data_IF_149691041345
#
_entry.id   IF_149691041345
#
_cell.length_a   1.000
_cell.length_b   1.000
_cell.length_c   1.000
_cell.angle_alpha   90.00
_cell.angle_beta   90.00
_cell.angle_gamma   90.00
#
_symmetry.space_group_name_H-M   'P 1'
#
loop_
_entity.id
_entity.type
_entity.pdbx_description
1 polymer ?
#
# COMPACT_ATOMS: atom_id res chain seq x y z
N UNK A 1 8.15 41.20 41.06
CA UNK A 1 8.56 40.04 39.89
C UNK A 1 7.32 39.17 39.60
N UNK A 2 6.34 39.02 40.83
CA UNK A 2 4.77 38.33 40.02
C UNK A 2 4.21 38.99 39.23
N UNK A 3 3.85 40.43 39.64
CA UNK A 3 3.43 41.09 38.32
C UNK A 3 3.58 40.78 36.89
N UNK A 4 4.56 40.96 36.53
CA UNK A 4 5.12 40.55 35.33
C UNK A 4 5.10 38.96 34.98
N UNK A 5 5.25 38.27 35.46
CA UNK A 5 5.11 36.88 35.35
C UNK A 5 3.15 36.90 35.06
N UNK A 6 2.50 36.99 35.65
CA UNK A 6 1.00 37.49 35.82
C UNK A 6 1.01 37.97 34.00
N UNK A 7 1.39 38.89 33.85
CA UNK A 7 1.31 39.78 32.19
C UNK A 7 1.99 38.43 30.89
N UNK A 8 2.90 38.40 31.52
CA UNK A 8 3.45 37.32 30.89
C UNK A 8 2.78 35.82 30.33
N UNK A 9 1.95 35.26 31.17
CA UNK A 9 0.97 34.32 31.23
C UNK A 9 -0.61 34.88 30.57
N UNK A 10 -0.68 35.67 30.25
CA UNK A 10 -2.09 36.37 30.37
C UNK A 10 -1.58 36.31 28.91
N UNK A 11 -0.41 37.19 28.04
CA UNK A 11 -0.11 37.01 26.43
C UNK A 11 -0.21 36.06 26.03
N UNK A 12 0.61 35.14 27.18
CA UNK A 12 1.08 33.83 26.55
C UNK A 12 -0.15 33.07 26.05
N UNK A 13 -1.22 33.51 26.42
CA UNK A 13 -2.70 32.98 26.36
C UNK A 13 -3.34 33.54 25.77
N UNK A 14 -3.01 34.53 25.16
CA UNK A 14 -3.92 35.16 24.19
C UNK A 14 -2.91 35.15 23.07
N UNK A 15 -2.08 34.90 22.78
CA UNK A 15 -1.09 34.72 21.67
C UNK A 15 -1.08 33.33 21.21
N UNK A 16 -1.70 32.09 22.05
CA UNK A 16 -1.84 30.75 22.01
C UNK A 16 -3.40 30.84 21.27
N UNK A 17 -4.52 31.30 21.77
CA UNK A 17 -5.81 31.62 21.69
C UNK A 17 -6.12 31.99 20.42
N UNK A 18 -4.96 32.92 19.60
CA UNK A 18 -5.39 33.51 18.13
C UNK A 18 -4.62 32.47 17.14
N UNK A 19 -4.19 31.54 17.54
CA UNK A 19 -3.55 30.46 16.38
C UNK A 19 -4.41 29.22 17.08
N UNK A 20 -5.69 28.96 16.85
CA UNK A 20 -6.77 27.42 17.36
C UNK A 20 -5.67 26.41 16.53
N UNK A 21 -5.16 26.35 15.07
CA UNK A 21 -4.91 25.30 14.71
C UNK A 21 -3.67 24.80 15.28
N UNK A 22 -2.33 25.55 15.94
CA UNK A 22 -1.35 25.28 16.16
C UNK A 22 -1.19 24.10 17.40
N UNK A 23 -0.32 22.61 17.14
CA UNK A 23 0.11 21.83 18.26
C UNK A 23 0.44 21.66 18.80
N UNK A 24 1.01 23.52 19.52
CA UNK A 24 1.08 23.79 21.22
C UNK A 24 0.47 24.17 22.21
N UNK A 25 -0.70 23.95 21.86
CA UNK A 25 -1.44 23.78 22.87
C UNK A 25 -1.60 22.37 23.50
N UNK A 26 -1.28 22.45 25.52
CA UNK A 26 -1.32 20.95 25.18
C UNK A 26 -2.77 20.67 25.47
N UNK A 27 -3.69 21.28 25.65
CA UNK A 27 -5.17 21.29 26.23
C UNK A 27 -5.60 20.89 25.27
N UNK A 28 -5.40 21.54 23.34
CA UNK A 28 -5.96 20.64 22.22
C UNK A 28 -5.62 19.63 21.74
N UNK A 29 -4.06 19.23 22.41
CA UNK A 29 -3.92 18.22 21.92
C UNK A 29 -4.61 16.61 22.75
N UNK A 30 -4.75 16.96 23.87
CA UNK A 30 -5.70 15.78 24.49
C UNK A 30 -7.07 15.70 24.05
N UNK A 31 -7.60 17.35 23.60
CA UNK A 31 -9.35 16.93 22.83
C UNK A 31 -9.32 16.46 21.50
N UNK A 32 -7.89 17.03 20.61
CA UNK A 32 -7.96 16.02 19.58
C UNK A 32 -7.42 14.11 19.88
N UNK A 33 -8.06 13.74 20.74
CA UNK A 33 -7.68 12.44 20.42
C UNK A 33 -9.02 11.95 20.79
N UNK A 34 -9.73 12.25 19.30
CA UNK A 34 -10.92 11.95 18.38
C UNK A 34 -10.91 10.24 18.79
N UNK A 35 -12.20 9.82 19.10
CA UNK A 35 -11.79 8.07 19.58
C UNK A 35 -12.19 7.90 18.38
N UNK A 36 -11.36 6.81 18.07
CA UNK A 36 -11.43 6.16 16.84
C UNK A 36 -11.98 4.62 17.04
N UNK A 37 -13.41 4.45 17.19
CA UNK A 37 -14.13 3.41 17.51
C UNK A 37 -13.97 2.46 15.94
N UNK A 38 -13.17 1.86 15.86
CA UNK A 38 -12.31 0.70 14.92
C UNK A 38 -12.76 -0.28 15.41
N UNK A 39 -13.72 -1.76 14.56
CA UNK A 39 -13.62 -2.92 14.98
C UNK A 39 -12.41 -3.54 15.02
N UNK A 40 -11.99 -4.75 15.58
CA UNK A 40 -10.57 -5.29 16.03
C UNK A 40 -9.81 -5.53 14.32
N UNK A 41 -9.33 -5.92 14.24
CA UNK A 41 -8.14 -6.43 12.84
C UNK A 41 -8.61 -7.44 12.18
N UNK A 42 -8.88 -8.67 12.58
CA UNK A 42 -10.04 -9.74 12.16
C UNK A 42 -11.15 -9.26 11.91
N UNK A 43 -12.02 -8.62 12.48
CA UNK A 43 -13.29 -7.92 12.58
C UNK A 43 -13.59 -7.36 11.31
N UNK A 44 -12.68 -6.05 11.15
CA UNK A 44 -12.42 -5.04 9.94
C UNK A 44 -12.35 -6.16 9.11
N UNK A 45 -11.47 -6.76 8.77
CA UNK A 45 -10.93 -7.60 7.90
C UNK A 45 -11.81 -8.52 6.98
N UNK A 46 -12.89 -9.45 8.31
CA UNK A 46 -13.96 -9.89 7.66
C UNK A 46 -15.25 -8.85 6.93
N UNK A 47 -15.16 -7.98 7.83
CA UNK A 47 -16.34 -7.24 7.06
C UNK A 47 -15.82 -6.80 5.72
N UNK A 48 -14.64 -6.25 5.62
CA UNK A 48 -13.97 -6.01 3.82
C UNK A 48 -14.46 -6.99 3.29
N UNK A 49 -14.03 -8.02 3.94
CA UNK A 49 -14.12 -9.94 2.56
C UNK A 49 -15.51 -9.98 2.51
N UNK A 50 -16.42 -9.51 3.26
CA UNK A 50 -18.09 -9.48 3.59
C UNK A 50 -18.71 -8.47 2.63
N UNK A 51 -18.18 -7.47 2.48
CA UNK A 51 -18.31 -6.65 1.41
C UNK A 51 -17.97 -6.95 0.37
N UNK A 52 -16.86 -7.61 -0.12
CA UNK A 52 -16.62 -8.02 -1.61
C UNK A 52 -17.18 -9.14 -2.03
N UNK A 53 -17.64 -10.21 -1.00
CA UNK A 53 -18.03 -11.07 -1.30
C UNK A 53 -19.80 -11.08 -1.78
N UNK A 54 -20.33 -10.16 -0.79
CA UNK A 54 -21.51 -9.81 -1.31
C UNK A 54 -21.55 -9.13 -2.95
N UNK A 55 -20.56 -8.94 -3.39
CA UNK A 55 -20.59 -8.02 -4.67
C UNK A 55 -19.21 -8.74 -5.51
N UNK A 56 -19.57 -10.14 -5.34
CA UNK A 56 -18.39 -11.20 -6.04
C UNK A 56 -18.61 -10.50 -7.51
N UNK A 57 -19.59 -10.89 -7.61
CA UNK A 57 -19.51 -10.67 -9.86
C UNK A 57 -18.68 -9.30 -10.22
N UNK A 58 -19.06 -8.11 -9.08
CA UNK A 58 -18.48 -6.95 -9.82
C UNK A 58 -16.64 -7.02 -9.67
N UNK A 59 -16.50 -7.96 -8.24
CA UNK A 59 -15.42 -7.59 -8.01
C UNK A 59 -14.60 -8.46 -8.85
N UNK A 60 -14.67 -9.48 -8.93
CA UNK A 60 -14.13 -10.83 -9.42
C UNK A 60 -14.33 -10.16 -10.77
N UNK A 61 -14.87 -9.47 -11.45
CA UNK A 61 -15.48 -9.70 -13.02
C UNK A 61 -14.46 -8.40 -13.31
N UNK A 62 -14.07 -7.56 -12.16
CA UNK A 62 -13.58 -6.55 -12.42
C UNK A 62 -11.54 -7.28 -12.41
N UNK A 63 -11.26 -7.59 -11.79
CA UNK A 63 -10.07 -8.55 -11.52
C UNK A 63 -9.62 -9.03 -13.10
N UNK A 64 -10.90 -10.00 -13.34
CA UNK A 64 -10.52 -10.70 -14.54
C UNK A 64 -10.33 -9.79 -15.61
N UNK A 65 -10.76 -8.68 -15.81
CA UNK A 65 -10.66 -7.65 -17.16
C UNK A 65 -9.27 -7.02 -16.78
N UNK A 66 -8.88 -6.86 -15.48
CA UNK A 66 -7.49 -6.15 -15.30
C UNK A 66 -6.40 -6.60 -15.76
N UNK A 67 -6.48 -7.89 -15.15
CA UNK A 67 -5.31 -9.25 -15.64
C UNK A 67 -5.24 -9.07 -16.80
N UNK A 68 -6.57 -9.87 -17.79
CA UNK A 68 -6.39 -9.59 -18.93
C UNK A 68 -5.95 -8.18 -20.08
N UNK A 69 -5.98 -7.25 -19.36
CA UNK A 69 -5.57 -5.87 -20.06
C UNK A 69 -4.31 -6.05 -19.66
N UNK A 70 -3.83 -6.18 -18.27
CA UNK A 70 -2.19 -6.43 -17.64
C UNK A 70 -1.50 -7.70 -18.66
N UNK A 71 -2.10 -8.44 -18.90
CA UNK A 71 -1.26 -9.87 -19.62
C UNK A 71 -1.38 -9.24 -21.37
N UNK A 72 -2.31 -8.48 -21.81
CA UNK A 72 -2.07 -7.77 -23.20
C UNK A 72 -1.32 -6.22 -23.58
N UNK A 73 -1.36 -5.55 -22.58
CA UNK A 73 -0.83 -4.82 -22.56
C UNK A 73 0.74 -4.58 -21.87
N UNK A 74 1.24 -5.14 -20.75
CA UNK A 74 2.02 -5.48 -19.93
C UNK A 74 2.72 -6.76 -20.38
N UNK A 75 2.41 -7.59 -20.89
CA UNK A 75 2.65 -9.44 -20.77
C UNK A 75 2.56 -10.06 -19.76
N UNK A 76 2.55 -11.03 -19.61
CA UNK A 76 2.91 -12.12 -18.40
C UNK A 76 4.33 -12.46 -18.23
N UNK A 77 4.66 -12.20 -16.88
CA UNK A 77 6.24 -12.97 -16.63
C UNK A 77 6.35 -14.38 -17.33
N UNK A 78 7.64 -14.67 -17.49
CA UNK A 78 8.41 -16.40 -17.93
C UNK A 78 8.34 -17.23 -16.82
N UNK A 79 8.34 -18.47 -17.03
CA UNK A 79 8.49 -19.08 -16.30
C UNK A 79 10.03 -19.25 -15.62
N UNK A 80 10.77 -19.09 -16.86
CA UNK A 80 12.49 -19.16 -16.35
C UNK A 80 12.76 -17.96 -15.20
N UNK A 81 12.03 -16.69 -15.59
CA UNK A 81 12.11 -15.57 -14.40
C UNK A 81 11.43 -16.48 -13.16
N UNK A 82 10.38 -16.42 -12.88
CA UNK A 82 10.02 -17.44 -11.49
C UNK A 82 10.88 -18.21 -10.84
N UNK A 83 11.27 -19.11 -12.20
CA UNK A 83 12.43 -20.12 -11.59
C UNK A 83 13.43 -19.49 -10.78
N UNK A 84 14.11 -18.54 -11.51
CA UNK A 84 15.32 -18.19 -10.91
C UNK A 84 14.88 -17.31 -9.82
N UNK A 85 13.75 -16.55 -9.57
CA UNK A 85 13.83 -15.86 -8.15
C UNK A 85 13.12 -17.18 -7.09
N UNK A 86 12.43 -17.94 -7.27
CA UNK A 86 12.06 -19.26 -6.71
C UNK A 86 13.75 -19.68 -5.93
N UNK A 87 14.62 -20.20 -6.65
CA UNK A 87 15.80 -20.88 -6.49
C UNK A 87 16.64 -19.83 -5.54
N UNK A 88 16.44 -18.00 -5.91
CA UNK A 88 17.09 -17.15 -4.62
C UNK A 88 16.19 -16.79 -3.92
N UNK A 89 15.34 -17.39 -3.40
CA UNK A 89 14.51 -16.95 -2.35
C UNK A 89 14.42 -18.53 -1.45
N UNK A 90 14.67 -19.77 -2.14
CA UNK A 90 15.20 -20.78 -1.25
C UNK A 90 16.60 -20.55 -0.85
N UNK A 91 17.88 -19.76 -1.38
CA UNK A 91 18.59 -19.35 -1.12
C UNK A 91 18.90 -18.46 0.01
N UNK A 92 17.98 -17.32 0.02
CA UNK A 92 17.31 -16.50 1.31
C UNK A 92 16.73 -16.95 2.70
N UNK A 93 16.22 -17.95 2.42
CA UNK A 93 15.20 -18.67 3.18
C UNK A 93 16.74 -19.46 3.98
N UNK A 94 17.64 -20.05 3.60
CA UNK A 94 18.54 -21.02 3.75
C UNK A 94 19.53 -20.18 4.90
N UNK A 95 20.04 -18.93 4.44
CA UNK A 95 20.86 -18.12 5.05
C UNK A 95 20.07 -17.74 6.22
N UNK A 96 18.81 -16.69 6.21
CA UNK A 96 17.86 -16.43 7.19
C UNK A 96 17.87 -16.99 8.52
N UNK A 97 17.37 -18.72 7.91
CA UNK A 97 17.71 -18.95 9.23
C UNK A 97 18.95 -19.96 9.89
N UNK A 98 20.24 -19.49 9.17
CA UNK A 98 21.51 -19.71 10.00
C UNK A 98 21.58 -18.07 10.86
N UNK A 99 20.63 -17.44 11.02
CA UNK A 99 20.78 -15.97 12.04
C UNK A 99 21.30 -14.60 11.17
N UNK A 100 21.47 -14.80 10.24
CA UNK A 100 22.25 -13.78 9.58
C UNK A 100 20.52 -12.87 9.23
N UNK A 101 21.13 -11.45 10.03
CA UNK A 101 19.63 -10.40 9.92
C UNK A 101 19.81 -10.10 8.83
N UNK A 102 21.29 -9.61 7.91
CA UNK A 102 21.50 -9.05 6.71
C UNK A 102 20.75 -9.43 5.34
N UNK A 103 20.29 -10.40 5.64
CA UNK A 103 19.58 -11.18 4.37
C UNK A 103 17.47 -10.88 4.47
N UNK A 104 17.65 -9.85 5.87
CA UNK A 104 15.54 -9.64 5.79
C UNK A 104 15.23 -8.64 4.57
N UNK A 105 16.86 -7.30 4.75
CA UNK A 105 16.66 -6.90 3.13
C UNK A 105 16.57 -7.41 1.92
N UNK A 106 17.66 -8.40 1.74
CA UNK A 106 17.61 -8.84 0.84
C UNK A 106 15.89 -9.93 0.00
N UNK A 107 15.77 -10.87 1.45
CA UNK A 107 14.09 -11.10 1.47
C UNK A 107 13.18 -9.94 0.94
N UNK A 108 13.32 -9.16 1.51
CA UNK A 108 11.89 -8.00 1.33
C UNK A 108 12.34 -7.22 -0.42
N UNK A 109 13.48 -7.94 -1.04
CA UNK A 109 13.36 -7.14 -1.87
C UNK A 109 13.06 -8.46 -3.24
N UNK A 110 13.23 -9.39 -2.41
CA UNK A 110 12.90 -10.78 -3.55
C UNK A 110 11.62 -10.81 -3.30
N UNK A 111 11.12 -10.43 -2.62
CA UNK A 111 9.52 -10.44 -2.31
C UNK A 111 8.80 -9.54 -3.60
N UNK A 112 8.86 -8.46 -3.07
CA UNK A 112 8.70 -7.43 -4.20
C UNK A 112 8.62 -7.78 -5.72
N UNK A 113 10.20 -8.31 -5.65
CA UNK A 113 10.54 -8.77 -7.10
C UNK A 113 9.14 -10.13 -7.97
N UNK A 114 9.17 -10.47 -6.55
CA UNK A 114 7.99 -11.87 -6.86
C UNK A 114 6.17 -11.26 -6.98
N UNK A 115 6.31 -9.71 -6.49
CA UNK A 115 5.11 -9.44 -6.36
C UNK A 115 5.09 -8.84 -7.89
N UNK A 116 6.12 -8.48 -8.77
CA UNK A 116 5.89 -7.82 -10.03
C UNK A 116 6.59 -9.18 -10.99
N UNK A 117 6.59 -10.15 -10.70
CA UNK A 117 7.39 -11.10 -11.83
C UNK A 117 5.87 -11.57 -12.48
N UNK A 118 4.65 -11.93 -11.97
CA UNK A 118 3.31 -11.90 -12.69
C UNK A 118 2.74 -10.96 -13.74
N UNK A 119 3.93 -9.63 -13.91
CA UNK A 119 3.52 -8.85 -14.40
C UNK A 119 4.64 -8.73 -16.11
N UNK A 120 5.77 -8.95 -16.34
CA UNK A 120 6.60 -8.76 -17.06
C UNK A 120 8.19 -8.95 -16.76
N UNK A 121 9.04 -9.87 -17.08
CA UNK A 121 10.48 -9.99 -16.47
C UNK A 121 11.00 -9.10 -16.55
N UNK A 122 11.27 -8.00 -17.49
CA UNK A 122 11.66 -6.87 -18.06
C UNK A 122 10.84 -5.74 -18.78
N UNK A 123 10.19 -4.92 -17.95
CA UNK A 123 9.26 -3.85 -18.56
C UNK A 123 9.49 -2.95 -19.23
N UNK A 124 9.47 -2.82 -20.67
CA UNK A 124 9.89 -1.97 -21.29
C UNK A 124 9.81 -0.59 -20.90
N UNK A 125 9.80 0.78 -21.42
CA UNK A 125 9.39 2.13 -20.74
C UNK A 125 7.88 2.72 -20.76
N UNK A 126 7.53 1.87 -22.09
CA UNK A 126 6.25 1.87 -22.08
C UNK A 126 5.41 1.09 -21.16
N UNK A 127 5.94 -0.14 -20.89
CA UNK A 127 5.00 -1.26 -20.09
C UNK A 127 5.14 -0.71 -18.67
N UNK A 128 5.73 -0.22 -18.46
CA UNK A 128 5.87 0.48 -16.73
C UNK A 128 5.43 1.65 -16.37
N UNK A 129 4.84 2.46 -17.83
CA UNK A 129 3.42 3.35 -17.94
C UNK A 129 2.44 2.69 -17.72
N UNK A 130 2.06 1.65 -18.48
CA UNK A 130 0.90 0.66 -18.90
C UNK A 130 0.59 0.36 -17.44
N UNK A 131 1.58 -0.19 -16.27
CA UNK A 131 1.51 -0.86 -15.23
C UNK A 131 0.88 0.20 -13.97
N UNK A 132 1.25 1.17 -14.55
CA UNK A 132 0.85 2.41 -13.34
C UNK A 132 -0.37 2.59 -13.68
N UNK A 133 -0.42 3.43 -15.14
CA UNK A 133 -2.11 3.30 -14.89
C UNK A 133 -3.39 2.66 -14.99
N UNK A 134 -2.49 1.10 -15.29
CA UNK A 134 -3.85 -0.22 -15.03
C UNK A 134 -4.03 0.22 -13.59
N UNK A 135 -2.94 -0.01 -12.79
CA UNK A 135 -3.04 0.49 -11.28
C UNK A 135 -4.09 1.03 -10.58
N UNK A 136 -3.71 2.54 -11.34
CA UNK A 136 -4.28 3.42 -10.85
C UNK A 136 -5.98 3.22 -11.60
N UNK A 137 -6.24 2.70 -12.60
CA UNK A 137 -7.55 2.33 -13.30
C UNK A 137 -8.27 1.63 -12.28
N UNK A 138 -7.50 0.46 -12.12
CA UNK A 138 -8.15 -0.57 -10.80
C UNK A 138 -8.65 0.06 -9.64
N UNK A 139 -7.42 0.92 -8.86
CA UNK A 139 -7.97 1.79 -7.46
C UNK A 139 -9.31 2.23 -8.18
N UNK A 140 -9.25 3.25 -9.44
CA UNK A 140 -10.15 4.58 -9.44
C UNK A 140 -12.14 3.10 -10.00
N UNK A 141 -12.08 2.16 -9.95
CA UNK A 141 -12.99 1.29 -10.42
C UNK A 141 -13.69 0.71 -9.21
N UNK A 142 -12.52 -0.13 -8.08
CA UNK A 142 -13.20 -0.45 -7.23
C UNK A 142 -13.16 0.24 -5.96
N UNK A 143 -12.72 1.66 -6.33
CA UNK A 143 -13.68 3.10 -4.93
C UNK A 143 -15.10 3.48 -5.86
N UNK A 144 -15.15 4.06 -6.86
CA UNK A 144 -15.94 3.86 -7.78
C UNK A 144 -17.16 3.00 -7.24
N UNK A 145 -16.81 1.80 -7.45
CA UNK A 145 -18.21 0.76 -7.59
C UNK A 145 -18.28 0.43 -5.63
N UNK A 146 -17.72 0.36 -5.31
CA UNK A 146 -17.74 0.51 -3.85
C UNK A 146 -18.90 1.61 -3.32
N UNK A 147 -18.68 2.76 -3.34
CA UNK A 147 -19.23 4.02 -3.15
C UNK A 147 -20.19 3.74 -3.99
N UNK A 148 -20.69 3.96 -4.93
CA UNK A 148 -21.91 3.80 -5.20
C UNK A 148 -22.93 2.46 -4.87
N UNK A 149 -22.43 1.41 -4.53
CA UNK A 149 -23.01 0.39 -4.24
C UNK A 149 -23.66 0.49 -2.38
N UNK A 150 -22.79 1.34 -2.08
CA UNK A 150 -22.81 1.37 -0.48
C UNK A 150 -23.80 2.76 -0.40
N UNK A 151 -23.61 3.18 -1.48
CA UNK A 151 -25.20 4.12 -1.41
C UNK A 151 -26.03 3.95 -1.79
N UNK A 152 -26.51 1.84 -1.84
CA UNK A 152 -27.72 1.92 -2.56
C UNK A 152 -28.32 1.82 -4.00
N UNK A 153 -27.23 2.20 -5.24
CA UNK A 153 -27.27 1.94 -5.87
C UNK A 153 -26.74 0.80 -6.98
N UNK A 154 -28.12 0.49 -7.63
CA UNK A 154 -27.50 -1.00 -8.52
C UNK A 154 -26.70 -0.37 -9.75
N UNK A 155 -25.59 -0.87 -9.39
CA UNK A 155 -24.44 -0.29 -10.82
C UNK A 155 -23.91 -1.96 -11.43
N UNK A 156 -23.60 -1.87 -12.87
CA UNK A 156 -23.02 -2.73 -13.47
C UNK A 156 -21.18 -2.46 -13.60
N UNK A 157 -20.51 -3.31 -13.89
CA UNK A 157 -19.41 -3.83 -14.20
C UNK A 157 -18.86 -2.46 -15.01
N UNK A 158 -19.50 -2.65 -16.09
CA UNK A 158 -19.13 -1.61 -17.27
C UNK A 158 -19.45 0.32 -16.78
N UNK A 159 -20.23 0.65 -15.93
CA UNK A 159 -20.43 1.77 -15.14
C UNK A 159 -19.24 2.16 -14.62
N UNK A 160 -18.69 0.99 -13.58
CA UNK A 160 -17.22 1.34 -13.35
C UNK A 160 -16.55 1.43 -14.13
N UNK A 161 -16.29 0.81 -15.41
CA UNK A 161 -15.47 1.16 -16.30
C UNK A 161 -15.13 2.31 -16.46
N UNK A 162 -16.39 2.69 -17.29
CA UNK A 162 -16.31 4.09 -18.26
C UNK A 162 -16.25 5.43 -16.97
N UNK A 163 -17.26 5.42 -16.04
CA UNK A 163 -16.94 6.46 -15.20
C UNK A 163 -16.40 6.61 -13.89
N UNK A 164 -15.23 5.02 -13.73
CA UNK A 164 -14.02 5.62 -12.61
C UNK A 164 -13.14 6.66 -13.20
N UNK A 165 -12.55 6.78 -14.80
CA UNK A 165 -11.70 6.99 -15.20
C UNK A 165 -11.53 8.92 -15.19
N UNK A 166 -13.03 9.22 -15.00
CA UNK A 166 -13.20 10.89 -14.81
C UNK A 166 -12.22 11.61 -13.85
N UNK A 167 -11.63 10.83 -12.77
CA UNK A 167 -10.70 11.64 -11.90
C UNK A 167 -9.39 10.88 -11.71
N UNK A 168 -9.02 10.62 -12.75
CA UNK A 168 -7.74 10.19 -13.09
C UNK A 168 -6.36 11.22 -13.04
N UNK A 169 -6.43 12.03 -13.46
CA UNK A 169 -5.80 13.12 -13.45
C UNK A 169 -5.20 13.83 -12.08
N UNK A 170 -6.20 14.05 -11.28
CA UNK A 170 -6.22 14.23 -9.45
C UNK A 170 -5.27 13.29 -8.92
N UNK A 171 -6.05 11.76 -9.34
CA UNK A 171 -5.46 10.72 -8.87
C UNK A 171 -3.79 10.81 -9.33
N UNK A 172 -3.75 11.01 -10.37
CA UNK A 172 -2.58 10.79 -10.84
C UNK A 172 -1.56 11.30 -10.15
N UNK A 173 -1.72 12.96 -10.22
CA UNK A 173 -0.87 13.95 -9.37
C UNK A 173 -0.72 13.32 -7.95
N UNK A 174 -1.95 13.41 -6.73
CA UNK A 174 -1.81 12.59 -5.81
C UNK A 174 -0.62 11.12 -5.77
N UNK A 175 -0.78 10.41 -6.83
CA UNK A 175 0.19 9.22 -6.68
C UNK A 175 1.56 10.00 -7.14
N UNK A 176 1.71 10.72 -8.07
CA UNK A 176 3.12 11.89 -7.78
C UNK A 176 3.83 11.96 -6.29
N UNK A 177 3.05 12.65 -5.82
CA UNK A 177 3.31 13.03 -4.25
C UNK A 177 3.48 11.55 -3.83
N UNK A 178 2.94 10.85 -3.75
CA UNK A 178 3.01 9.79 -2.72
C UNK A 178 4.50 8.91 -2.96
N UNK A 179 4.58 9.29 -4.27
CA UNK A 179 6.10 8.51 -4.98
C UNK A 179 7.21 9.30 -4.62
N UNK A 180 6.77 10.38 -4.54
CA UNK A 180 7.80 11.43 -4.02
C UNK A 180 8.66 11.16 -2.63
N UNK A 181 7.18 10.44 -1.91
CA UNK A 181 7.36 11.00 -0.52
C UNK A 181 8.19 9.33 0.15
N UNK A 182 8.24 8.54 -0.79
CA UNK A 182 9.03 7.36 -1.16
C UNK A 182 10.35 7.15 -1.03
N UNK A 183 11.21 8.11 -1.55
CA UNK A 183 12.57 8.94 -1.84
C UNK A 183 12.91 8.72 -0.65
N UNK A 184 12.64 9.03 0.51
CA UNK A 184 13.69 8.41 2.01
C UNK A 184 14.27 7.24 1.96
N UNK A 185 12.69 6.38 1.48
CA UNK A 185 12.84 4.58 1.60
C UNK A 185 14.08 4.33 0.79
N UNK A 186 14.15 4.92 -0.96
CA UNK A 186 14.62 4.18 -1.71
C UNK A 186 16.00 4.78 -1.51
N UNK A 187 16.42 6.00 -0.70
CA UNK A 187 17.68 6.50 -0.39
C UNK A 187 18.22 5.37 0.37
N UNK A 188 17.57 5.02 1.64
CA UNK A 188 17.54 4.13 2.56
C UNK A 188 18.12 2.73 2.08
N UNK A 189 17.13 1.92 0.52
CA UNK A 189 17.66 1.21 0.00
C UNK A 189 18.79 1.29 -0.67
N UNK A 190 19.23 2.30 -1.68
CA UNK A 190 20.54 2.58 -1.98
C UNK A 190 21.53 2.60 -1.44
N UNK A 191 21.50 3.61 -0.19
CA UNK A 191 22.69 3.50 0.50
C UNK A 191 23.29 1.84 1.84
N UNK A 192 21.95 0.94 1.69
CA UNK A 192 21.86 -0.25 2.16
C UNK A 192 23.07 -0.84 0.74
N UNK A 193 22.94 -1.01 -0.34
CA UNK A 193 23.19 -1.90 -1.10
C UNK A 193 25.06 -1.23 -1.51
N UNK A 194 24.68 0.25 -1.09
CA UNK A 194 26.49 0.65 -1.18
C UNK A 194 27.31 0.57 0.30
N UNK A 195 26.54 0.32 1.23
CA UNK A 195 26.87 -0.28 2.67
C UNK A 195 27.41 -1.33 2.51
N UNK A 196 26.77 -2.51 2.09
CA UNK A 196 26.88 -3.44 1.92
C UNK A 196 28.20 -4.31 1.17
N UNK A 197 28.60 -3.82 -0.31
CA UNK A 197 29.23 -3.86 -1.27
C UNK A 197 30.77 -3.23 -0.58
N UNK A 198 30.59 -1.96 0.49
CA UNK A 198 31.77 -1.63 1.14
C UNK A 198 32.45 -2.04 2.16
N UNK A 199 31.40 -3.52 2.39
CA UNK A 199 31.93 -3.78 4.06
C UNK A 199 31.55 -3.04 5.45
N UNK A 200 30.93 -2.19 5.33
CA UNK A 200 30.62 -0.91 6.22
C UNK A 200 29.53 -1.40 7.45
N UNK A 201 28.64 -2.56 6.58
CA UNK A 201 27.89 -3.03 7.23
C UNK A 201 28.42 -4.34 8.71
N UNK A 202 29.79 -4.85 8.36
CA UNK A 202 30.88 -5.88 9.17
C UNK A 202 31.33 -5.15 10.31
N UNK A 203 31.11 -3.40 10.33
CA UNK A 203 31.53 -3.14 11.43
C UNK A 203 30.36 -2.94 12.47
N UNK A 204 30.46 -2.99 13.88
CA UNK A 204 29.24 -3.24 14.84
C UNK A 204 28.88 -1.72 15.39
N UNK A 205 29.79 -0.82 15.38
CA UNK A 205 29.18 0.70 15.10
C UNK A 205 28.37 1.23 14.14
N UNK A 206 29.65 1.33 12.93
CA UNK A 206 28.81 1.79 11.76
C UNK A 206 26.95 1.29 11.03
N UNK A 207 27.56 -0.35 10.75
CA UNK A 207 25.81 -0.97 10.87
C UNK A 207 25.02 -0.41 11.88
N UNK A 208 25.47 -0.54 12.89
CA UNK A 208 24.36 0.68 13.80
C UNK A 208 23.78 1.61 13.71
N UNK A 209 24.78 2.67 13.17
CA UNK A 209 24.46 3.97 12.67
C UNK A 209 23.87 4.12 11.26
N UNK A 210 23.88 3.35 10.44
CA UNK A 210 23.40 2.79 9.26
C UNK A 210 21.88 2.38 9.62
N UNK A 211 21.84 1.61 10.58
CA UNK A 211 20.39 0.90 10.64
C UNK A 211 19.45 2.04 10.84
N UNK A 212 19.92 3.09 11.59
CA UNK A 212 19.01 4.23 12.96
C UNK A 212 18.83 4.89 11.67
N UNK A 213 19.69 5.53 11.03
CA UNK A 213 19.49 6.06 9.72
C UNK A 213 18.28 5.99 8.62
N UNK A 214 18.44 4.54 8.19
CA UNK A 214 17.87 3.56 7.63
C UNK A 214 16.39 3.49 8.10
N UNK A 215 16.12 3.49 9.07
CA UNK A 215 14.76 2.91 10.16
C UNK A 215 14.35 4.99 10.12
N UNK A 216 15.03 5.99 10.81
CA UNK A 216 14.21 6.89 10.52
C UNK A 216 13.78 7.40 9.14
N UNK A 217 14.22 7.05 8.19
CA UNK A 217 14.15 7.54 6.70
C UNK A 217 12.88 6.96 6.41
N UNK A 218 13.11 5.27 6.66
CA UNK A 218 11.30 4.63 7.01
C UNK A 218 10.51 5.10 7.28
N UNK A 219 10.92 5.78 9.08
CA UNK A 219 9.43 5.71 9.70
C UNK A 219 9.08 7.76 8.78
N UNK A 220 10.11 7.92 8.36
CA UNK A 220 9.92 9.70 7.68
C UNK A 220 8.61 9.16 6.26
N UNK A 221 9.25 8.26 5.32
CA UNK A 221 8.27 8.04 4.45
C UNK A 221 6.66 7.26 5.18
N UNK A 222 6.96 6.41 5.39
CA UNK A 222 5.23 6.46 6.17
C UNK A 222 4.53 7.05 6.94
N UNK A 223 5.61 8.11 8.26
CA UNK A 223 4.15 9.24 8.17
C UNK A 223 3.55 9.95 7.31
N UNK A 224 4.81 10.34 5.89
CA UNK A 224 4.21 11.29 5.48
C UNK A 224 3.25 10.27 3.67
N UNK A 225 3.47 8.88 4.01
CA UNK A 225 2.53 8.34 3.51
C UNK A 225 1.05 7.51 4.01
N UNK A 226 0.87 7.81 5.00
CA UNK A 226 -0.42 7.78 5.46
C UNK A 226 -1.20 8.32 5.36
N UNK A 227 -0.69 10.51 5.38
CA UNK A 227 -1.84 11.09 4.88
C UNK A 227 -2.60 10.66 3.77
N UNK A 228 -1.33 10.51 2.34
CA UNK A 228 -1.42 11.05 1.34
C UNK A 228 -2.06 9.80 0.25
N UNK A 229 -2.31 8.54 0.64
CA UNK A 229 -3.37 6.94 0.56
C UNK A 229 -4.70 7.50 0.73
N UNK A 230 -5.31 7.94 1.70
CA UNK A 230 -6.26 8.53 2.07
C UNK A 230 -6.72 10.07 1.08
N UNK A 231 -5.54 11.07 0.22
CA UNK A 231 -5.78 12.08 -0.33
C UNK A 231 -5.81 11.36 -1.54
N UNK A 232 -5.50 9.81 -1.97
CA UNK A 232 -6.07 8.92 -3.24
C UNK A 232 -6.97 9.11 -2.91
N UNK A 233 -7.68 8.23 -2.59
CA UNK A 233 -9.56 8.05 -1.90
C UNK A 233 -10.07 9.35 -1.91
N UNK A 234 -9.76 10.61 -1.42
CA UNK A 234 -10.42 12.21 -1.67
C UNK A 234 -10.78 12.54 -2.97
N UNK A 235 -8.97 12.56 -3.63
CA UNK A 235 -9.23 12.90 -4.88
C UNK A 235 -10.45 12.21 -5.44
N UNK A 236 -10.97 11.05 -5.29
CA UNK A 236 -11.49 10.18 -6.84
C UNK A 236 -13.01 11.04 -6.36
N UNK A 237 -12.79 12.15 -5.22
CA UNK A 237 -14.58 12.66 -5.13
C UNK A 237 -14.64 13.85 -6.13
N UNK A 238 -16.32 13.85 -6.31
CA UNK A 238 -16.38 14.91 -7.03
C UNK A 238 -16.03 16.47 -7.01
N UNK A 239 -15.48 16.68 -7.97
CA UNK A 239 -14.80 18.65 -7.69
C UNK A 239 -13.38 18.67 -6.87
N UNK A 240 -13.18 17.60 -5.78
CA UNK A 240 -11.77 17.52 -5.71
C UNK A 240 -10.53 17.86 -6.45
N UNK A 241 -9.53 19.13 -5.97
CA UNK A 241 -8.37 19.39 -6.25
C UNK A 241 -7.35 18.50 -5.99
N UNK A 242 -6.28 18.01 -6.63
CA UNK A 242 -5.23 17.28 -5.55
C UNK A 242 -4.15 18.12 -4.32
N UNK A 243 -4.27 19.09 -4.31
CA UNK A 243 -3.96 19.67 -3.20
C UNK A 243 -4.61 19.76 -2.28
N UNK A 244 -6.03 20.39 -2.56
CA UNK A 244 -7.23 20.43 -1.59
C UNK A 244 -7.20 18.76 -0.58
N UNK A 245 -7.62 17.89 -1.85
CA UNK A 245 -7.22 16.57 -1.17
C UNK A 245 -6.08 16.19 -0.30
N UNK A 246 -4.94 16.36 -0.23
CA UNK A 246 -3.80 16.48 0.43
C UNK A 246 -4.28 17.06 1.59
N UNK A 247 -4.37 17.94 1.78
CA UNK A 247 -4.71 18.93 3.02
C UNK A 247 -5.68 18.31 3.67
N UNK A 248 -7.10 17.94 3.11
CA UNK A 248 -8.20 16.84 3.85
C UNK A 248 -7.74 16.15 4.49
N UNK A 249 -6.95 15.59 3.66
CA UNK A 249 -6.37 13.57 4.33
C UNK A 249 -5.35 13.98 5.65
N UNK A 250 -4.55 15.07 5.54
CA UNK A 250 -3.82 15.74 6.90
C UNK A 250 -4.45 15.61 7.79
N UNK A 251 -5.41 16.48 7.30
CA UNK A 251 -6.54 16.96 8.64
C UNK A 251 -7.37 15.65 9.21
N UNK A 252 -7.62 14.35 8.62
CA UNK A 252 -8.42 13.52 8.50
C UNK A 252 -7.59 12.54 9.32
N UNK A 253 -6.27 12.35 9.13
CA UNK A 253 -4.96 11.57 9.41
C UNK A 253 -4.88 11.93 11.08
N UNK A 254 -4.70 13.36 11.28
CA UNK A 254 -4.17 14.62 12.69
C UNK A 254 -4.40 13.17 13.91
N UNK A 255 -3.66 13.05 14.58
CA UNK A 255 -3.78 12.16 16.24
C UNK A 255 -4.43 11.14 15.72
N UNK A 256 -4.47 10.38 14.67
CA UNK A 256 -4.80 8.89 14.04
C UNK A 256 -3.82 8.31 13.53
N UNK A 257 -2.64 8.71 13.18
CA UNK A 257 -1.51 8.32 12.05
C UNK A 257 -1.19 6.70 12.24
N UNK A 258 -0.52 6.63 13.79
CA UNK A 258 -0.42 5.74 13.84
C UNK A 258 -0.97 4.21 14.12
N UNK A 259 -2.41 4.77 14.41
CA UNK A 259 -3.73 3.33 14.32
C UNK A 259 -3.59 3.42 13.32
N UNK A 260 -3.96 4.19 11.85
CA UNK A 260 -3.87 3.49 10.24
C UNK A 260 -2.65 3.51 9.90
N UNK A 261 -1.95 3.33 10.41
CA UNK A 261 -0.11 2.75 9.94
C UNK A 261 -0.56 1.22 10.67
N UNK A 262 -0.76 0.69 11.73
CA UNK A 262 -0.95 -0.17 11.83
C UNK A 262 -1.98 -0.85 11.28
N UNK A 263 -2.89 -0.40 11.03
CA UNK A 263 -3.86 -1.03 10.12
C UNK A 263 -3.71 -1.67 8.73
N UNK A 264 -2.46 -0.73 8.24
CA UNK A 264 -2.02 -1.02 6.94
C UNK A 264 -0.81 -2.05 6.81
N UNK A 265 -0.15 -2.05 7.87
CA UNK A 265 0.61 -3.27 7.96
C UNK A 265 -0.01 -4.75 8.54
N UNK A 266 -1.10 -4.81 9.12
CA UNK A 266 -1.78 -6.08 9.20
C UNK A 266 -2.33 -6.26 7.89
N UNK A 267 -3.38 -5.25 6.94
CA UNK A 267 -3.45 -5.57 5.80
C UNK A 267 -2.41 -6.14 4.63
N UNK A 268 -0.71 -5.76 4.40
CA UNK A 268 -0.23 -5.91 4.43
C UNK A 268 0.26 -7.64 4.45
N UNK A 269 0.14 -7.83 6.27
CA UNK A 269 0.05 -9.32 6.78
C UNK A 269 -0.84 -9.69 5.87
N UNK A 270 -2.05 -9.42 6.38
CA UNK A 270 -3.13 -9.89 5.56
C UNK A 270 -2.79 -10.63 4.49
N UNK A 271 -2.53 -9.77 3.20
CA UNK A 271 -1.86 -10.03 1.37
C UNK A 271 -1.20 -10.92 1.33
N UNK A 272 0.35 -10.62 2.78
CA UNK A 272 1.25 -12.30 2.32
C UNK A 272 0.80 -13.41 2.87
N UNK A 273 -0.05 -13.31 3.84
CA UNK A 273 -0.37 -14.37 4.26
C UNK A 273 -1.66 -15.43 3.32
N UNK A 274 -2.32 -14.52 2.67
CA UNK A 274 -3.44 -15.17 1.64
C UNK A 274 -2.34 -15.51 0.07
N UNK A 275 -1.04 -14.60 -0.11
CA UNK A 275 -0.74 -15.36 -1.23
C UNK A 275 0.39 -16.36 -0.69
N UNK A 276 0.74 -16.43 0.27
CA UNK A 276 1.25 -17.58 0.80
C UNK A 276 0.40 -19.03 0.77
N UNK A 277 -0.47 -18.71 1.10
CA UNK A 277 -1.71 -19.98 1.25
C UNK A 277 -2.26 -19.91 -0.39
N UNK A 278 -2.33 -19.29 -0.93
CA UNK A 278 -2.89 -19.61 -2.36
C UNK A 278 -1.30 -20.19 -3.49
N UNK A 279 0.20 -19.26 -3.38
CA UNK A 279 1.20 -20.20 -4.04
C UNK A 279 1.44 -20.96 -3.89
N UNK A 280 1.89 -21.62 -2.76
CA UNK A 280 2.48 -22.79 -2.08
C UNK A 280 1.78 -24.30 -2.57
N UNK A 281 0.20 -23.89 -2.38
CA UNK A 281 -0.15 -25.22 -2.89
C UNK A 281 -0.21 -25.21 -5.05
N UNK A 282 -0.18 -24.32 -5.07
CA UNK A 282 -0.25 -23.53 -6.62
C UNK A 282 1.54 -24.43 -7.51
N UNK A 283 2.34 -24.08 -6.41
CA UNK A 283 3.87 -24.49 -6.85
C UNK A 283 4.09 -25.53 -6.78
N UNK A 284 3.25 -26.52 -5.75
CA UNK A 284 3.33 -28.21 -5.76
C UNK A 284 2.50 -28.74 -6.98
N UNK A 285 1.32 -27.85 -7.13
CA UNK A 285 0.67 -28.31 -8.49
C UNK A 285 1.52 -28.42 -9.57
N UNK A 286 2.13 -26.98 -10.22
CA UNK A 286 3.04 -26.86 -11.40
C UNK A 286 4.05 -28.01 -11.23
N UNK A 287 4.87 -28.41 -10.05
CA UNK A 287 6.01 -29.08 -10.20
C UNK A 287 5.74 -30.57 -10.23
N UNK A 288 4.11 -30.65 -9.82
CA UNK A 288 3.89 -32.50 -10.20
C UNK A 288 3.33 -32.16 -11.82
N UNK A 289 2.46 -30.86 -11.71
CA UNK A 289 1.79 -31.58 -13.53
C UNK A 289 3.71 -31.50 -14.76
N UNK A 290 4.42 -30.98 -14.18
CA UNK A 290 5.52 -30.94 -15.33
C UNK A 290 6.40 -32.13 -15.13
N UNK A 291 6.21 -32.50 -13.97
CA UNK A 291 7.32 -34.52 -13.83
C UNK A 291 5.87 -35.17 -14.56
N UNK A 292 4.88 -34.79 -14.49
CA UNK A 292 3.75 -36.23 -15.26
C UNK A 292 4.08 -36.30 -16.99
N UNK A 293 4.19 -34.75 -17.39
CA UNK A 293 3.59 -33.76 -18.47
C UNK A 293 4.62 -33.16 -18.80
N UNK A 294 6.14 -33.34 -19.51
CA UNK A 294 7.21 -32.20 -19.99
C UNK A 294 6.37 -31.21 -20.79
N UNK A 295 5.66 -31.37 -21.52
CA UNK A 295 4.93 -30.70 -22.62
C UNK A 295 4.46 -29.42 -21.72
N UNK A 296 4.38 -29.40 -20.81
CA UNK A 296 3.49 -27.95 -19.90
C UNK A 296 5.01 -27.45 -18.79
N UNK A 297 6.08 -27.77 -19.35
CA UNK A 297 7.07 -27.13 -18.81
C UNK A 297 7.68 -25.78 -19.00
N UNK A 298 7.32 -25.16 -19.92
CA UNK A 298 6.62 -24.00 -20.75
C UNK A 298 5.52 -23.18 -20.19
N UNK A 299 4.82 -23.84 -19.86
CA UNK A 299 3.37 -23.20 -19.50
C UNK A 299 3.94 -22.51 -17.77
N UNK A 300 3.34 -20.77 -18.42
CA UNK A 300 3.87 -20.03 -16.99
C UNK A 300 2.67 -19.68 -16.24
N UNK A 301 2.41 -21.12 -15.77
CA UNK A 301 0.69 -21.40 -14.41
C UNK A 301 1.20 -20.26 -13.58
N UNK A 302 2.40 -19.98 -12.73
CA UNK A 302 2.60 -19.39 -11.61
C UNK A 302 2.83 -17.78 -12.24
N UNK A 303 3.40 -17.50 -13.32
CA UNK A 303 3.46 -16.27 -13.39
C UNK A 303 1.64 -15.76 -13.59
N UNK A 304 0.85 -16.77 -14.48
CA UNK A 304 -0.68 -16.29 -14.53
C UNK A 304 -1.52 -16.34 -12.88
N UNK A 305 -0.83 -17.02 -11.95
CA UNK A 305 -0.96 -17.08 -10.94
C UNK A 305 -1.03 -15.94 -10.11
N UNK A 306 0.41 -15.19 -10.30
CA UNK A 306 0.85 -14.32 -9.49
C UNK A 306 -0.06 -12.84 -10.10
N UNK A 307 -0.22 -13.04 -11.70
CA UNK A 307 -0.49 -11.78 -11.87
C UNK A 307 -2.32 -11.91 -11.14
N UNK A 308 -2.85 -12.82 -11.51
CA UNK A 308 -4.74 -12.90 -10.90
C UNK A 308 -4.46 -12.73 -9.04
N UNK A 309 -3.07 -12.49 -8.48
CA UNK A 309 -3.16 -12.54 -6.92
C UNK A 309 -2.68 -10.91 -6.95
N UNK A 310 -1.53 -10.22 -8.06
CA UNK A 310 -1.61 -9.12 -8.04
C UNK A 310 -2.67 -7.93 -7.77
N UNK A 311 -3.28 -8.52 -9.16
CA UNK A 311 -4.83 -7.45 -9.67
C UNK A 311 -5.75 -7.45 -7.90
N UNK A 312 -5.85 -8.92 -7.80
CA UNK A 312 -6.86 -9.20 -6.97
C UNK A 312 -6.54 -8.43 -5.08
N UNK A 313 -5.24 -8.12 -4.96
CA UNK A 313 -4.63 -7.82 -3.97
C UNK A 313 -4.53 -6.57 -3.98
N UNK A 314 -4.78 -5.54 -5.44
CA UNK A 314 -5.37 -4.11 -5.72
C UNK A 314 -6.17 -3.75 -5.30
N UNK A 315 -7.36 -4.12 -5.98
CA UNK A 315 -8.73 -4.75 -5.21
C UNK A 315 -9.00 -4.58 -3.91
N UNK A 316 -8.67 -5.96 -3.34
CA UNK A 316 -8.84 -6.13 -2.19
C UNK A 316 -8.91 -4.74 -1.28
N UNK A 317 -6.74 -4.48 -1.38
CA UNK A 317 -6.26 -2.79 -0.98
C UNK A 317 -7.41 -1.67 -1.17
N UNK A 318 -7.35 -1.76 -2.46
CA UNK A 318 -8.22 -0.36 -2.93
C UNK A 318 -9.58 -0.15 -2.11
N UNK A 319 -10.34 -1.40 -1.71
CA UNK A 319 -11.58 -1.41 -0.99
C UNK A 319 -11.14 -1.79 1.07
N UNK A 320 -10.29 -2.22 1.00
CA UNK A 320 -9.76 -2.32 2.34
C UNK A 320 -9.37 -0.36 3.21
N UNK A 321 -8.62 -0.06 2.00
CA UNK A 321 -7.98 1.56 2.16
C UNK A 321 -9.66 2.76 1.98
N UNK A 322 -10.68 2.30 1.34
CA UNK A 322 -12.12 3.30 1.08
C UNK A 322 -12.54 3.21 1.92
N UNK A 323 -12.86 1.33 2.62
CA UNK A 323 -13.84 1.37 4.16
C UNK A 323 -12.88 1.82 5.22
N UNK A 324 -11.66 2.13 4.81
CA UNK A 324 -11.16 2.14 6.44
C UNK A 324 -11.20 3.53 6.30
N UNK A 325 -11.13 4.63 5.07
CA UNK A 325 -11.45 5.96 4.80
C UNK A 325 -12.48 6.26 5.14
N UNK A 326 -13.50 5.69 5.36
CA UNK A 326 -15.25 5.85 5.35
C UNK A 326 -15.54 5.80 7.04
N UNK A 327 -15.12 4.62 7.55
CA UNK A 327 -14.94 4.39 9.07
C UNK A 327 -14.67 6.19 9.87
N UNK A 328 -13.20 6.21 9.64
CA UNK A 328 -12.63 7.30 9.74
C UNK A 328 -12.99 8.81 9.97
N UNK A 329 -13.78 8.69 8.47
CA UNK A 329 -15.20 9.97 8.20
C UNK A 329 -16.03 9.74 9.31
N UNK A 330 -16.84 8.93 9.31
CA UNK A 330 -18.18 8.45 9.97
C UNK A 330 -18.10 8.60 11.62
N UNK A 331 -16.40 8.32 11.82
CA UNK A 331 -16.10 8.63 13.58
C UNK A 331 -15.58 10.04 13.71
N UNK A 332 -15.46 11.14 13.02
CA UNK A 332 -15.08 12.13 12.73
C UNK A 332 -16.54 13.02 12.55
N UNK A 333 -17.37 12.38 12.81
CA UNK A 333 -19.15 13.81 12.28
C UNK A 333 -19.59 13.18 14.02
N UNK A 334 -18.78 12.33 14.49
CA UNK A 334 -20.12 12.15 16.24
C UNK A 334 -19.12 12.96 16.74
#
# INVERSE_FOLDING_TARGET
>A
MQASFKKFKVWQKDFLGRRPHRSFQLTRRRDYARSLELPGYIGFTHYVNKTIWSNRKLFFGLAIIYVVLFAVLVGIGSQETYTTLADSLTEATASISGGDLSQIGFAGTLFLSIATVGIADTPTESQQIYIVLLGLMVWLATVWLLRNRLAGHKVRLRDGLYNAGAPIIPLFLVFLVFVVQLIPVLLAVIGYAAAASSGLLDSGVEAMLFWIGAILLGLLSLFWATGTVFAMVIATLPGMYPIKALRNAGDLVLGRRVRILMRWAWMMVVIAVTWAIILVPFILIDQWLKAIWPTFAEFPLIPIVLALLGTASIVWSSSYVYLLYRRVVDGSAK
#
